data_IF_516461267328
#
_entry.id   IF_516461267328
#
_cell.length_a   1.000
_cell.length_b   1.000
_cell.length_c   1.000
_cell.angle_alpha   90.00
_cell.angle_beta   90.00
_cell.angle_gamma   90.00
#
_symmetry.space_group_name_H-M   'P 1'
#
loop_
_entity.id
_entity.type
_entity.pdbx_description
1 polymer ?
#
# COMPACT_ATOMS: atom_id res chain seq x y z
N UNK A 1 -7.16 2.19 -24.32
CA UNK A 1 -7.78 1.90 -22.86
C UNK A 1 -6.44 1.29 -22.25
N UNK A 2 -6.35 1.74 -21.27
CA UNK A 2 -5.29 1.13 -19.98
C UNK A 2 -5.90 -0.28 -19.77
N UNK A 3 -4.86 -1.35 -19.40
CA UNK A 3 -5.08 -2.53 -18.59
C UNK A 3 -4.86 -2.24 -17.11
N UNK A 4 -5.28 -3.04 -16.45
CA UNK A 4 -5.23 -3.03 -14.80
C UNK A 4 -4.29 -3.91 -14.93
N UNK A 5 -3.32 -4.17 -14.72
CA UNK A 5 -2.03 -4.63 -14.26
C UNK A 5 -2.10 -5.32 -13.03
N UNK A 6 -2.44 -6.54 -12.59
CA UNK A 6 -2.57 -7.21 -11.27
C UNK A 6 -1.31 -8.64 -11.75
N UNK A 7 -0.95 -8.20 -11.02
CA UNK A 7 0.45 -9.41 -10.61
C UNK A 7 -0.09 -10.55 -9.72
N UNK A 8 -0.50 -11.79 -10.36
CA UNK A 8 -1.16 -12.67 -9.70
C UNK A 8 -0.25 -13.44 -8.80
N UNK A 9 -0.80 -14.04 -7.58
CA UNK A 9 -0.41 -14.79 -6.33
C UNK A 9 0.41 -15.30 -6.75
N UNK A 10 0.93 -16.43 -7.74
CA UNK A 10 1.64 -17.39 -7.99
C UNK A 10 2.47 -16.64 -8.74
N UNK A 11 2.73 -15.90 -9.62
CA UNK A 11 4.03 -15.40 -10.48
C UNK A 11 4.76 -14.57 -9.15
N UNK A 12 4.15 -14.27 -8.34
CA UNK A 12 4.57 -13.15 -7.40
C UNK A 12 5.98 -14.54 -6.56
N UNK A 13 4.86 -15.35 -6.37
CA UNK A 13 5.61 -16.79 -5.70
C UNK A 13 6.68 -16.82 -6.41
N UNK A 14 6.40 -17.25 -7.72
CA UNK A 14 7.95 -17.68 -8.69
C UNK A 14 8.56 -16.60 -8.10
N UNK A 15 8.44 -15.76 -8.57
CA UNK A 15 9.76 -14.58 -8.93
C UNK A 15 10.47 -14.92 -7.20
N UNK A 16 9.42 -14.40 -6.27
CA UNK A 16 10.01 -14.53 -4.81
C UNK A 16 10.87 -15.51 -4.54
N UNK A 17 10.49 -16.86 -4.44
CA UNK A 17 11.38 -18.32 -4.61
C UNK A 17 12.77 -17.79 -5.66
N UNK A 18 12.87 -17.16 -6.66
CA UNK A 18 13.79 -17.39 -7.56
C UNK A 18 14.81 -16.54 -6.64
N UNK A 19 14.52 -15.66 -5.72
CA UNK A 19 15.42 -14.43 -5.21
C UNK A 19 15.57 -14.56 -3.64
N UNK A 20 14.76 -15.71 -3.25
CA UNK A 20 14.94 -16.03 -1.99
C UNK A 20 14.26 -14.92 -1.04
N UNK A 21 12.92 -14.48 -1.74
CA UNK A 21 12.14 -13.44 -0.66
C UNK A 21 11.35 -14.76 -0.12
N UNK A 22 11.33 -14.17 1.12
CA UNK A 22 10.80 -15.25 2.47
C UNK A 22 8.99 -14.51 1.70
N UNK A 23 8.60 -12.92 2.17
CA UNK A 23 7.64 -12.46 2.68
C UNK A 23 7.29 -11.56 1.48
N UNK A 24 5.89 -10.85 1.16
CA UNK A 24 5.62 -10.24 0.58
C UNK A 24 6.01 -8.66 1.03
N UNK A 25 6.29 -8.36 2.18
CA UNK A 25 7.46 -7.40 3.05
C UNK A 25 8.41 -7.70 2.36
N UNK A 26 9.00 -8.70 2.62
CA UNK A 26 10.41 -8.14 1.84
C UNK A 26 10.80 -8.06 0.63
N UNK A 27 9.59 -8.55 -0.63
CA UNK A 27 9.06 -8.44 -2.17
C UNK A 27 9.13 -6.81 -2.18
N UNK A 28 8.35 -6.28 -1.30
CA UNK A 28 7.99 -4.74 -1.47
C UNK A 28 9.23 -3.64 -1.04
N UNK A 29 9.65 -4.37 0.04
CA UNK A 29 11.25 -3.40 0.27
C UNK A 29 12.11 -3.75 -1.03
N UNK A 30 12.51 -4.80 -1.52
CA UNK A 30 13.28 -5.19 -2.42
C UNK A 30 12.94 -4.65 -3.79
N UNK A 31 11.69 -4.54 -4.23
CA UNK A 31 11.19 -3.73 -5.45
C UNK A 31 11.61 -2.22 -5.55
N UNK A 32 11.62 -1.61 -3.88
CA UNK A 32 11.69 -0.59 -3.91
C UNK A 32 13.07 0.43 -4.00
N UNK A 33 14.14 -0.28 -4.32
CA UNK A 33 15.38 -0.53 -5.49
C UNK A 33 15.24 -0.23 -6.72
N UNK A 34 15.80 0.81 -7.75
CA UNK A 34 15.72 0.62 -8.78
C UNK A 34 16.35 -0.42 -9.53
N UNK A 35 17.30 -1.10 -9.06
CA UNK A 35 17.69 -2.02 -10.21
C UNK A 35 16.52 -3.19 -9.98
N UNK A 36 16.41 -3.39 -8.51
CA UNK A 36 15.91 -4.79 -8.38
C UNK A 36 14.01 -4.43 -8.74
N UNK A 37 13.80 -3.47 -8.93
CA UNK A 37 12.37 -3.36 -9.74
C UNK A 37 12.36 -3.95 -10.87
N UNK A 38 13.61 -3.19 -11.90
CA UNK A 38 14.25 -3.10 -13.07
C UNK A 38 14.03 -4.93 -13.68
N UNK A 39 14.96 -5.63 -12.35
CA UNK A 39 15.10 -7.11 -12.60
C UNK A 39 13.21 -7.89 -12.25
N UNK A 40 12.75 -7.53 -11.28
CA UNK A 40 11.14 -7.77 -11.57
C UNK A 40 10.36 -7.43 -12.92
N UNK A 41 10.40 -6.07 -13.30
CA UNK A 41 10.04 -6.08 -14.85
C UNK A 41 10.27 -6.67 -15.68
N UNK A 42 11.71 -7.41 -15.75
CA UNK A 42 12.08 -8.41 -17.34
C UNK A 42 11.70 -9.47 -16.64
N UNK A 43 11.46 -9.89 -15.52
CA UNK A 43 11.30 -10.99 -15.19
C UNK A 43 9.75 -11.27 -15.89
N UNK A 44 8.39 -9.77 -15.52
CA UNK A 44 7.07 -9.88 -15.74
C UNK A 44 6.95 -10.08 -17.04
N UNK A 45 7.95 -9.04 -17.72
CA UNK A 45 8.03 -9.67 -19.35
C UNK A 45 8.06 -10.65 -19.87
N UNK A 46 9.10 -11.80 -19.42
CA UNK A 46 9.00 -13.09 -19.48
C UNK A 46 7.68 -13.68 -19.34
N UNK A 47 7.07 -13.41 -18.76
CA UNK A 47 5.75 -14.16 -18.60
C UNK A 47 4.49 -13.76 -19.22
N UNK A 48 4.83 -12.71 -20.06
CA UNK A 48 4.00 -11.87 -21.16
C UNK A 48 2.82 -10.25 -20.41
N UNK A 49 3.78 -10.35 -18.96
CA UNK A 49 3.21 -9.12 -18.04
C UNK A 49 4.12 -7.70 -18.64
N UNK A 50 3.38 -6.95 -19.51
CA UNK A 50 3.77 -5.71 -19.62
C UNK A 50 3.76 -5.06 -18.72
N UNK A 51 4.37 -4.48 -18.14
CA UNK A 51 4.33 -3.37 -16.89
C UNK A 51 4.90 -1.84 -17.21
N UNK A 52 4.19 -0.88 -17.07
CA UNK A 52 4.93 0.49 -17.26
C UNK A 52 5.95 0.96 -16.56
N UNK A 53 7.03 1.40 -17.03
CA UNK A 53 8.38 1.68 -16.13
C UNK A 53 8.02 2.83 -15.15
N UNK A 54 8.02 3.29 -14.00
CA UNK A 54 8.13 4.55 -13.55
C UNK A 54 8.99 5.55 -14.26
N UNK A 55 8.78 6.66 -14.14
CA UNK A 55 9.26 7.75 -14.73
C UNK A 55 10.10 8.33 -13.52
N UNK A 56 9.82 8.09 -11.91
CA UNK A 56 11.43 8.80 -11.28
C UNK A 56 12.12 7.10 -10.75
N UNK A 57 13.10 7.00 -10.04
CA UNK A 57 13.59 6.23 -9.46
C UNK A 57 13.70 5.68 -8.07
N UNK A 58 12.36 5.96 -7.67
CA UNK A 58 11.58 5.67 -6.91
C UNK A 58 10.14 5.14 -6.93
N UNK A 59 9.47 4.34 -6.06
CA UNK A 59 8.17 3.98 -5.59
C UNK A 59 7.51 4.24 -4.57
N UNK A 60 6.60 4.44 -4.47
CA UNK A 60 5.56 4.41 -3.03
C UNK A 60 4.47 3.10 -3.61
N UNK A 61 3.59 2.89 -2.09
CA UNK A 61 2.85 2.05 -1.75
C UNK A 61 1.49 3.01 -1.85
N UNK A 62 0.66 2.41 -2.37
CA UNK A 62 -0.79 2.83 -1.56
C UNK A 62 -1.44 1.61 -1.38
N UNK A 63 -2.12 1.50 -0.65
CA UNK A 63 -3.32 0.14 0.02
C UNK A 63 -4.78 0.35 -0.38
N UNK A 64 -5.55 -0.82 -0.86
CA UNK A 64 -6.96 -0.54 -1.25
C UNK A 64 -7.58 -1.81 -1.03
N UNK A 65 -9.03 -1.75 -0.83
CA UNK A 65 -9.60 -3.04 -1.06
C UNK A 65 -9.98 -3.60 -2.40
N UNK A 66 -9.92 -2.39 -3.36
CA UNK A 66 -10.39 -2.78 -4.70
C UNK A 66 -8.98 -2.57 -5.60
N UNK A 67 -9.34 -2.98 -6.75
CA UNK A 67 -8.17 -2.85 -7.71
C UNK A 67 -8.55 -1.74 -8.38
N UNK A 68 -7.59 -0.59 -8.43
CA UNK A 68 -7.54 0.63 -9.22
C UNK A 68 -6.57 0.68 -10.55
N UNK A 69 -6.61 1.68 -11.01
CA UNK A 69 -6.04 1.93 -12.19
C UNK A 69 -5.03 2.90 -12.12
N UNK A 70 -5.94 4.10 -11.28
CA UNK A 70 -5.37 5.35 -11.13
C UNK A 70 -5.88 5.91 -10.20
N UNK A 71 -5.00 6.41 -9.11
CA UNK A 71 -5.73 7.01 -7.79
C UNK A 71 -5.80 8.70 -8.11
N UNK A 72 -7.37 9.08 -7.33
CA UNK A 72 -8.05 10.02 -7.71
C UNK A 72 -7.55 11.06 -6.18
N UNK A 73 -7.60 11.95 -5.84
CA UNK A 73 -6.72 13.42 -4.94
C UNK A 73 -8.44 12.88 -4.68
N UNK A 74 -8.75 12.91 -3.27
CA UNK A 74 -10.07 12.27 -1.92
C UNK A 74 -9.87 13.21 -0.82
N UNK A 75 -11.01 13.89 -0.81
CA UNK A 75 -10.61 13.95 0.79
C UNK A 75 -10.47 12.95 1.54
N UNK A 76 -10.05 13.68 3.15
CA UNK A 76 -9.17 12.64 4.55
C UNK A 76 -10.31 12.96 5.07
N UNK A 77 -10.50 12.39 6.16
CA UNK A 77 -11.00 12.85 7.84
C UNK A 77 -10.29 12.95 8.47
N UNK A 78 -9.58 13.96 9.28
CA UNK A 78 -8.34 13.63 9.92
C UNK A 78 -8.95 13.07 11.57
N UNK A 79 -7.99 13.05 12.55
CA UNK A 79 -7.90 12.22 14.02
C UNK A 79 -8.95 13.21 14.39
N UNK A 80 -9.64 14.18 14.65
CA UNK A 80 -10.45 15.10 14.73
C UNK A 80 -11.87 14.62 14.25
N UNK A 81 -12.16 14.37 13.12
CA UNK A 81 -13.60 13.64 12.57
C UNK A 81 -13.81 14.72 11.54
N UNK A 82 -12.85 15.85 11.24
CA UNK A 82 -13.12 16.65 10.27
C UNK A 82 -12.38 16.47 9.15
N UNK A 83 -13.13 17.27 8.07
CA UNK A 83 -12.62 16.85 6.68
C UNK A 83 -11.94 17.79 6.44
N UNK A 84 -10.55 16.65 5.79
CA UNK A 84 -9.42 18.17 5.45
C UNK A 84 -9.84 19.05 4.26
N UNK A 85 -9.29 20.29 4.01
CA UNK A 85 -10.04 21.59 3.33
C UNK A 85 -9.47 20.84 1.57
N UNK A 86 -8.58 19.88 1.82
CA UNK A 86 -7.61 19.84 0.01
C UNK A 86 -7.87 18.19 0.13
N UNK A 87 -8.16 17.68 -1.44
CA UNK A 87 -7.79 16.86 -1.76
C UNK A 87 -6.46 15.99 -1.90
N UNK A 88 -6.35 14.59 -1.41
CA UNK A 88 -4.95 14.15 -1.85
C UNK A 88 -4.98 12.90 -2.31
N UNK A 89 -4.02 12.55 -2.74
CA UNK A 89 -3.90 10.84 -3.01
C UNK A 89 -2.50 10.19 -2.16
N UNK A 90 -2.46 9.36 -0.87
CA UNK A 90 -1.71 9.13 -0.21
C UNK A 90 -1.06 8.02 -0.70
N UNK A 91 0.32 8.30 -0.03
CA UNK A 91 1.25 6.55 -0.43
C UNK A 91 2.22 6.66 0.78
N UNK A 92 2.99 5.63 0.65
CA UNK A 92 4.01 5.26 1.68
C UNK A 92 5.47 4.32 0.90
N UNK A 93 6.52 4.77 1.91
CA UNK A 93 7.17 3.60 1.68
C UNK A 93 7.54 2.66 2.60
N UNK A 94 6.36 2.54 3.63
CA UNK A 94 6.20 1.67 3.99
C UNK A 94 5.83 0.30 4.07
N UNK A 95 6.18 -0.78 3.44
CA UNK A 95 5.34 -2.02 2.91
C UNK A 95 4.17 -2.52 3.91
N UNK A 96 4.53 -2.44 5.25
CA UNK A 96 2.97 -3.05 6.47
C UNK A 96 2.30 -2.22 6.29
N UNK A 97 2.48 -0.45 6.20
CA UNK A 97 1.92 0.29 6.50
C UNK A 97 1.20 0.52 4.95
N UNK A 98 0.84 0.05 4.10
CA UNK A 98 0.75 0.00 2.36
C UNK A 98 -0.13 -1.60 2.86
N UNK A 99 0.34 -2.61 3.06
CA UNK A 99 -0.80 -3.68 2.97
C UNK A 99 -1.62 -3.65 4.27
N UNK A 100 -1.27 -3.48 5.35
CA UNK A 100 -2.51 -2.76 6.35
C UNK A 100 -3.30 -2.30 5.88
N UNK A 101 -3.23 -0.93 5.00
CA UNK A 101 -4.22 0.09 4.88
C UNK A 101 -5.15 -0.59 3.42
N UNK A 102 -4.58 -1.99 2.89
CA UNK A 102 -5.14 -2.50 1.84
C UNK A 102 -5.99 -3.92 2.94
N UNK A 103 -5.75 -3.90 4.14
CA UNK A 103 -6.79 -4.77 4.37
C UNK A 103 -7.80 -4.52 5.39
N UNK A 104 -8.06 -3.00 5.67
CA UNK A 104 -8.91 -2.18 6.29
C UNK A 104 -9.85 -1.94 5.43
N UNK A 105 -11.32 -2.68 5.91
CA UNK A 105 -12.60 -3.05 5.63
C UNK A 105 -12.95 -2.11 6.74
N UNK A 106 -13.35 -0.85 7.01
CA UNK A 106 -13.65 -0.21 7.86
C UNK A 106 -15.37 0.01 7.87
N UNK A 107 -16.08 0.08 8.84
CA UNK A 107 -17.47 -0.22 8.79
C UNK A 107 -17.79 0.89 10.21
N UNK A 108 -18.98 1.34 10.42
CA UNK A 108 -19.63 1.82 11.34
C UNK A 108 -18.88 2.02 12.58
N UNK A 109 -18.78 2.85 13.52
CA UNK A 109 -17.69 2.61 14.23
C UNK A 109 -16.31 2.19 14.67
N UNK A 110 -15.95 1.49 13.56
CA UNK A 110 -14.55 1.14 13.34
C UNK A 110 -13.29 2.54 12.98
N UNK A 111 -12.24 2.26 13.61
CA UNK A 111 -11.42 3.17 12.78
C UNK A 111 -9.79 2.58 13.55
N UNK A 112 -8.93 3.09 12.09
CA UNK A 112 -7.64 2.58 12.65
C UNK A 112 -6.49 3.75 11.90
N UNK A 113 -5.48 3.61 12.69
CA UNK A 113 -4.47 4.15 12.13
C UNK A 113 -3.44 3.49 12.11
N UNK A 114 -1.64 4.77 11.89
CA UNK A 114 -0.89 4.43 11.36
C UNK A 114 -0.01 5.07 12.15
N UNK A 115 0.43 5.24 13.19
CA UNK A 115 2.21 5.88 13.30
C UNK A 115 3.18 5.56 12.96
N UNK A 116 3.77 6.42 11.57
CA UNK A 116 5.41 6.23 11.75
C UNK A 116 5.98 7.04 12.00
N UNK A 117 5.50 8.20 12.61
CA UNK A 117 6.66 8.94 12.98
C UNK A 117 7.61 8.21 13.90
N UNK A 118 8.00 7.24 14.53
CA UNK A 118 9.27 6.66 15.08
C UNK A 118 9.90 5.56 14.34
N UNK A 119 11.03 5.18 14.57
CA UNK A 119 11.85 4.11 14.10
C UNK A 119 11.23 2.62 13.53
N UNK A 120 9.94 2.46 14.51
CA UNK A 120 9.26 1.24 13.66
C UNK A 120 7.47 2.02 13.57
N UNK A 121 7.39 1.68 12.53
CA UNK A 121 5.51 1.82 12.17
C UNK A 121 4.64 0.85 13.27
N UNK A 122 4.07 1.69 13.91
CA UNK A 122 3.07 1.05 15.06
C UNK A 122 1.69 1.37 14.13
N UNK A 123 0.97 0.12 13.66
CA UNK A 123 -0.34 -0.32 13.37
C UNK A 123 -1.37 -0.56 14.57
N UNK A 124 -2.42 0.33 14.17
CA UNK A 124 -3.37 0.40 15.51
C UNK A 124 -5.01 0.38 14.95
N UNK A 125 -5.99 -0.50 15.75
CA UNK A 125 -7.18 -0.55 15.19
C UNK A 125 -8.21 0.14 16.66
N UNK A 126 -8.75 0.38 16.31
CA UNK A 126 -9.80 0.80 17.67
C UNK A 126 -10.18 -0.39 18.46
N UNK A 127 -11.25 -0.38 19.61
CA UNK A 127 -11.92 -1.15 20.31
C UNK A 127 -13.46 -1.68 19.41
N UNK A 128 -13.87 -0.37 18.71
CA UNK A 128 -14.91 -0.56 17.74
C UNK A 128 -14.49 -1.37 16.13
N UNK A 129 -13.46 -1.47 15.92
CA UNK A 129 -13.22 -2.33 15.21
C UNK A 129 -13.10 -3.40 15.46
N UNK A 130 -12.55 -4.31 16.40
CA UNK A 130 -12.40 -5.62 17.15
C UNK A 130 -14.08 -5.87 17.02
N UNK A 131 -15.14 -5.25 18.07
CA UNK A 131 -16.53 -5.49 18.36
C UNK A 131 -16.87 -5.26 17.54
N UNK A 132 -16.87 -4.35 16.41
CA UNK A 132 -17.88 -4.14 15.25
C UNK A 132 -17.74 -4.41 14.23
N UNK A 133 -18.26 -4.43 13.02
CA UNK A 133 -18.56 -4.90 11.77
C UNK A 133 -17.32 -4.82 10.70
N UNK A 134 -16.34 -4.49 11.35
CA UNK A 134 -15.06 -3.86 10.46
C UNK A 134 -14.46 -5.10 10.99
N UNK A 135 -13.67 -5.76 9.65
CA UNK A 135 -12.64 -6.85 9.70
C UNK A 135 -11.64 -6.42 8.77
N UNK A 136 -10.56 -7.14 9.08
CA UNK A 136 -9.52 -7.22 8.28
C UNK A 136 -10.02 -8.77 7.02
N UNK A 137 -9.60 -7.83 5.71
CA UNK A 137 -10.04 -8.61 4.40
C UNK A 137 -8.66 -8.64 3.57
N UNK A 138 -8.61 -9.42 2.27
CA UNK A 138 -7.78 -9.61 1.13
C UNK A 138 -8.39 -8.34 0.52
N UNK A 139 -6.63 -7.78 0.15
CA UNK A 139 -6.88 -6.27 -0.84
C UNK A 139 -5.83 -6.14 -1.55
N UNK A 140 -5.46 -4.93 -2.20
CA UNK A 140 -4.32 -4.77 -3.01
C UNK A 140 -3.13 -3.71 -2.51
N UNK A 141 -2.13 -4.24 -2.92
CA UNK A 141 -1.50 -2.95 -2.69
C UNK A 141 -0.61 -2.61 -4.29
N UNK A 142 -0.96 -0.98 -4.48
CA UNK A 142 -0.84 -0.14 -5.63
C UNK A 142 0.45 0.23 -6.10
N UNK A 143 1.60 -0.37 -6.52
CA UNK A 143 2.91 0.30 -6.85
C UNK A 143 3.04 1.22 -7.38
N UNK A 144 2.88 2.63 -7.46
CA UNK A 144 3.12 3.81 -8.41
C UNK A 144 3.86 4.48 -8.04
N UNK A 145 4.75 5.57 -9.16
CA UNK A 145 5.55 6.21 -8.96
C UNK A 145 5.65 7.63 -7.80
N UNK A 146 7.10 7.70 -7.29
CA UNK A 146 6.98 8.84 -6.37
C UNK A 146 6.89 10.71 -6.60
N UNK A 147 6.70 10.45 -8.18
CA UNK A 147 6.90 11.94 -8.93
C UNK A 147 5.27 12.31 -7.94
N UNK A 148 5.82 13.89 -8.15
CA UNK A 148 4.79 14.63 -7.35
C UNK A 148 4.54 14.58 -5.98
N UNK A 149 5.01 13.40 -5.03
CA UNK A 149 4.65 13.45 -4.26
C UNK A 149 5.42 14.40 -3.17
N UNK A 150 4.88 14.89 -2.12
CA UNK A 150 5.60 15.55 -1.23
C UNK A 150 6.10 14.59 0.53
N UNK A 151 6.66 14.15 1.09
CA UNK A 151 6.51 13.38 2.31
C UNK A 151 6.14 14.46 3.87
N UNK A 152 5.30 14.13 4.54
CA UNK A 152 4.16 14.98 5.41
C UNK A 152 5.24 14.63 6.65
N UNK A 153 4.99 15.16 7.90
CA UNK A 153 5.37 14.74 9.43
C UNK A 153 5.44 13.36 9.76
N UNK A 154 4.50 12.52 9.53
CA UNK A 154 4.38 11.25 9.77
C UNK A 154 4.70 10.35 8.60
N UNK A 155 5.67 10.68 7.57
CA UNK A 155 6.72 9.57 6.56
C UNK A 155 5.49 9.00 5.69
N UNK A 156 4.41 9.81 5.74
CA UNK A 156 3.02 9.47 4.50
C UNK A 156 4.06 10.68 3.09
N UNK A 157 3.44 10.16 2.01
CA UNK A 157 3.45 11.15 0.89
C UNK A 157 2.27 11.53 0.81
N UNK A 158 1.80 12.22 0.30
CA UNK A 158 0.87 13.18 -0.44
C UNK A 158 0.90 13.62 -1.60
N UNK A 159 0.30 13.75 -2.65
CA UNK A 159 -0.28 14.36 -3.64
C UNK A 159 -1.07 15.22 -4.28
N UNK A 160 -1.25 16.56 -4.57
CA UNK A 160 -2.96 16.60 -5.37
C UNK A 160 -2.94 16.43 -6.83
N UNK A 161 -2.48 15.72 -7.36
CA UNK A 161 -2.45 15.01 -9.00
C UNK A 161 -2.97 13.73 -8.74
N UNK A 162 -3.80 13.70 -9.65
CA UNK A 162 -4.44 11.89 -10.10
C UNK A 162 -2.82 11.15 -10.64
N UNK A 163 -3.12 9.81 -9.88
CA UNK A 163 -1.69 9.33 -10.12
C UNK A 163 -1.75 7.67 -10.66
N UNK A 164 -1.48 7.49 -11.75
CA UNK A 164 -1.62 5.93 -12.41
C UNK A 164 -0.62 5.35 -11.55
N UNK A 165 -1.54 3.55 -11.35
CA UNK A 165 -0.89 2.50 -11.12
C UNK A 165 -0.23 1.60 -11.77
N UNK A 166 0.82 1.80 -11.42
CA UNK A 166 2.39 1.06 -12.52
C UNK A 166 1.81 -0.90 -12.50
N UNK A 167 1.45 -1.42 -10.92
CA UNK A 167 0.74 -2.39 -10.99
C UNK A 167 0.41 -2.72 -9.73
N UNK A 168 -0.56 -4.01 -9.72
CA UNK A 168 -1.06 -4.38 -8.15
C UNK A 168 -0.70 -5.34 -7.93
N UNK A 169 -0.27 -5.35 -6.88
CA UNK A 169 -0.32 -7.17 -5.90
C UNK A 169 -1.23 -7.54 -4.99
N UNK A 170 -1.28 -8.74 -5.42
CA UNK A 170 -2.95 -9.14 -3.92
C UNK A 170 -2.01 -9.17 -2.68
N UNK A 171 -2.94 -9.38 -1.48
CA UNK A 171 -2.20 -9.36 -0.46
C UNK A 171 -3.64 -9.54 0.34
N UNK A 172 -2.58 -10.17 1.81
CA UNK A 172 -3.47 -10.73 2.87
C UNK A 172 -3.17 -10.52 3.98
N UNK A 173 -3.90 -10.95 5.30
CA UNK A 173 -3.69 -10.51 7.07
C UNK A 173 -1.82 -10.92 7.10
N UNK A 174 -1.75 -11.87 6.71
CA UNK A 174 -0.44 -13.16 6.57
C UNK A 174 0.63 -12.51 6.29
N UNK A 175 0.60 -11.36 5.25
CA UNK A 175 1.48 -10.89 4.97
C UNK A 175 1.95 -9.43 5.27
N UNK A 176 1.25 -9.04 6.98
CA UNK A 176 2.12 -8.48 7.70
C UNK A 176 2.78 -9.41 8.98
N UNK A 177 3.98 -8.20 8.83
CA UNK A 177 5.26 -8.66 9.10
C UNK A 177 5.45 -8.13 11.19
N UNK A 178 4.56 -7.14 11.15
CA UNK A 178 4.44 -6.43 12.44
C UNK A 178 3.00 -6.71 12.89
N UNK A 179 2.95 -6.61 14.46
CA UNK A 179 1.58 -6.99 15.24
C UNK A 179 0.36 -5.59 14.66
N UNK A 180 -0.49 -6.07 14.69
CA UNK A 180 -1.79 -4.82 14.91
C UNK A 180 -1.90 -4.62 16.29
N UNK A 181 -2.01 -3.23 17.00
CA UNK A 181 -1.87 -3.08 18.09
C UNK A 181 -3.76 -2.76 18.56
N UNK A 182 -4.21 -2.80 19.52
CA UNK A 182 -5.89 -2.62 19.74
C UNK A 182 -5.25 -1.17 20.50
N UNK A 183 -6.06 -0.12 20.19
CA UNK A 183 -5.92 1.33 20.45
C UNK A 183 -7.60 1.19 21.78
N UNK A 184 -6.55 1.32 23.31
CA UNK A 184 -8.02 1.53 24.40
C UNK A 184 -7.50 2.87 24.54
N UNK A 185 -8.32 3.63 24.27
CA UNK A 185 -9.03 5.01 24.81
C UNK A 185 -8.56 4.87 26.06
N UNK A 186 -7.53 5.76 26.76
CA UNK A 186 -7.88 6.12 28.17
C UNK A 186 -9.36 7.06 28.26
#
# INVERSE_FOLDING_TARGET
MRHKTLISRNLLQIFMRQNKLEETVAFLYFIGHKKNLQNFYAFCKKYNYLLHEPTSNKILFHGSTKIITALEPSTSVNQKGRMEQTAFVYATDDPNYAIFLALLNIKENGGASVYAGSHLTKLSISLGFVNGSSKLKDGHVHIIDSSGFKKTKNREYKSNKKIEVLFSIPVSPENLTVPIYLQIKP
#
